data_IF_820277062827
#
_entry.id   IF_820277062827
#
_cell.length_a   1.000
_cell.length_b   1.000
_cell.length_c   1.000
_cell.angle_alpha   90.00
_cell.angle_beta   90.00
_cell.angle_gamma   90.00
#
_symmetry.space_group_name_H-M   'P 1'
#
loop_
_entity.id
_entity.type
_entity.pdbx_description
1 polymer ?
#
# COMPACT_ATOMS: atom_id res chain seq x y z
N UNK A 1 -12.73 -20.64 1.99
CA UNK A 1 -11.52 -20.30 1.82
C UNK A 1 -11.04 -19.17 1.25
N UNK A 2 -9.95 -18.47 1.71
CA UNK A 2 -9.33 -17.48 2.23
C UNK A 2 -9.86 -16.14 3.10
N UNK A 3 -9.34 -16.39 4.19
CA UNK A 3 -9.50 -15.43 5.52
C UNK A 3 -8.57 -14.74 5.35
N UNK A 4 -8.84 -13.40 4.75
CA UNK A 4 -8.09 -12.46 4.70
C UNK A 4 -7.41 -11.48 5.71
N UNK A 5 -6.30 -11.31 6.05
CA UNK A 5 -5.47 -10.75 7.32
C UNK A 5 -6.12 -9.72 8.03
N UNK A 6 -6.62 -9.76 9.35
CA UNK A 6 -7.30 -8.64 10.30
C UNK A 6 -6.06 -7.35 10.58
N UNK A 7 -7.03 -6.29 9.96
CA UNK A 7 -6.62 -5.15 9.90
C UNK A 7 -6.54 -4.17 11.84
N UNK A 8 -6.19 -5.21 12.29
CA UNK A 8 -5.91 -5.12 13.91
C UNK A 8 -5.04 -3.96 14.25
N UNK A 9 -3.88 -3.99 14.20
CA UNK A 9 -2.35 -3.86 14.61
C UNK A 9 -2.08 -2.52 13.82
N UNK A 10 -2.61 -1.63 12.65
CA UNK A 10 -2.03 -0.61 12.47
C UNK A 10 -2.54 0.18 13.25
N UNK A 11 -3.74 0.49 13.84
CA UNK A 11 -4.34 1.73 13.87
C UNK A 11 -3.89 2.68 15.76
N UNK A 12 -3.41 1.61 16.57
CA UNK A 12 -2.46 2.32 18.33
C UNK A 12 -1.33 2.80 17.59
N UNK A 13 -0.35 3.06 16.53
CA UNK A 13 0.43 3.51 16.45
C UNK A 13 0.15 5.59 15.58
N UNK A 14 -0.96 5.20 15.18
CA UNK A 14 -1.14 6.69 15.00
C UNK A 14 -1.82 7.46 15.83
N UNK A 15 -2.23 7.26 17.33
CA UNK A 15 -2.10 7.86 18.22
C UNK A 15 -1.96 9.26 18.63
N UNK A 16 0.02 8.63 18.82
CA UNK A 16 0.63 9.17 19.55
C UNK A 16 1.52 10.20 18.68
N UNK A 17 1.19 10.59 17.53
CA UNK A 17 1.71 11.90 16.73
C UNK A 17 0.54 12.84 16.52
N UNK A 18 0.66 13.65 16.80
CA UNK A 18 -0.26 14.97 16.91
C UNK A 18 -0.48 14.96 15.57
N UNK A 19 -1.26 15.70 14.99
CA UNK A 19 -2.30 15.62 13.32
C UNK A 19 -0.86 16.57 12.76
N UNK A 20 -0.29 15.96 11.93
CA UNK A 20 0.73 15.94 10.86
C UNK A 20 0.10 15.50 9.28
N UNK A 21 -0.80 16.47 9.01
CA UNK A 21 -1.28 16.81 7.91
C UNK A 21 -0.13 16.37 6.56
N UNK A 22 0.19 15.53 6.44
CA UNK A 22 0.70 14.55 5.34
C UNK A 22 0.19 15.50 3.72
N UNK A 23 1.45 16.33 3.37
CA UNK A 23 0.86 15.99 1.99
C UNK A 23 2.18 15.76 0.96
N UNK A 24 1.91 15.62 -0.50
CA UNK A 24 3.03 15.38 -1.18
C UNK A 24 3.64 16.71 -1.89
N UNK A 25 4.96 16.78 -1.93
CA UNK A 25 5.21 17.36 -2.67
C UNK A 25 5.99 17.15 -3.79
N UNK A 26 6.42 18.14 -5.19
CA UNK A 26 7.06 18.20 -5.99
C UNK A 26 8.99 18.57 -5.83
N UNK A 27 9.25 17.29 -5.79
CA UNK A 27 10.88 17.84 -5.52
C UNK A 27 11.57 17.48 -6.81
N UNK A 28 13.07 18.27 -6.82
CA UNK A 28 13.64 17.99 -8.14
C UNK A 28 14.24 16.96 -7.95
N UNK A 29 14.03 15.95 -8.92
CA UNK A 29 14.84 14.62 -9.15
C UNK A 29 15.54 14.75 -10.48
N UNK A 30 16.49 14.23 -10.60
CA UNK A 30 17.59 14.01 -12.06
C UNK A 30 16.83 12.57 -12.91
N UNK A 31 16.13 12.89 -13.45
CA UNK A 31 15.60 11.58 -14.28
C UNK A 31 16.22 11.98 -15.95
N UNK A 32 17.41 12.47 -16.46
CA UNK A 32 18.15 12.54 -17.59
C UNK A 32 18.58 11.42 -18.10
N UNK A 33 18.62 10.51 -17.75
CA UNK A 33 18.82 8.94 -17.93
C UNK A 33 17.80 8.47 -17.94
N UNK A 34 16.89 8.37 -17.34
CA UNK A 34 15.50 7.82 -17.48
C UNK A 34 14.47 8.47 -18.78
N UNK A 35 14.17 9.80 -18.70
CA UNK A 35 13.98 10.43 -20.31
C UNK A 35 14.77 10.15 -21.54
N UNK A 36 16.05 10.35 -21.08
CA UNK A 36 16.83 9.42 -22.48
C UNK A 36 15.88 7.75 -22.73
N UNK A 37 16.11 6.77 -21.90
CA UNK A 37 15.64 5.53 -22.41
C UNK A 37 14.80 5.44 -22.71
N UNK A 38 13.31 6.10 -21.86
CA UNK A 38 11.82 6.26 -22.41
C UNK A 38 11.38 7.58 -22.40
N UNK A 39 11.63 8.15 -24.18
CA UNK A 39 11.58 9.52 -24.30
C UNK A 39 9.74 9.58 -24.37
N UNK A 40 9.12 8.46 -24.44
CA UNK A 40 7.42 8.65 -24.82
C UNK A 40 6.91 8.55 -23.31
N UNK A 41 7.79 8.68 -22.40
CA UNK A 41 7.12 8.76 -21.06
C UNK A 41 7.67 9.98 -20.18
N UNK A 42 6.31 10.62 -19.89
CA UNK A 42 6.57 12.09 -18.60
C UNK A 42 7.00 11.59 -17.55
N UNK A 43 8.05 11.94 -16.78
CA UNK A 43 8.23 11.74 -15.31
C UNK A 43 8.11 12.65 -14.16
N UNK A 44 7.89 12.50 -13.13
CA UNK A 44 7.88 13.13 -11.88
C UNK A 44 8.20 12.66 -10.62
N UNK A 45 8.55 13.43 -9.55
CA UNK A 45 9.43 12.91 -8.59
C UNK A 45 8.57 13.71 -7.42
N UNK A 46 8.17 13.00 -6.24
CA UNK A 46 7.41 13.70 -5.33
C UNK A 46 7.55 13.25 -4.02
N UNK A 47 7.25 13.58 -2.91
CA UNK A 47 7.71 13.33 -1.73
C UNK A 47 6.81 13.57 -0.53
N UNK A 48 6.86 13.24 0.39
CA UNK A 48 5.83 13.36 1.42
C UNK A 48 6.30 14.26 2.32
N UNK A 49 5.62 15.50 2.71
CA UNK A 49 6.79 16.36 3.35
C UNK A 49 6.89 16.10 4.63
N UNK A 50 6.14 15.43 5.71
CA UNK A 50 6.79 15.11 6.87
C UNK A 50 7.67 13.74 6.50
N UNK A 51 9.09 13.84 6.80
CA UNK A 51 10.44 12.99 7.03
C UNK A 51 10.92 12.26 5.89
N UNK A 52 9.82 12.74 4.61
CA UNK A 52 10.63 11.85 3.62
C UNK A 52 10.01 10.42 3.37
N UNK A 53 9.09 10.36 3.64
CA UNK A 53 8.97 8.74 4.55
C UNK A 53 7.93 7.93 3.09
N UNK A 54 7.61 8.66 2.46
CA UNK A 54 7.00 8.38 1.12
C UNK A 54 7.65 9.03 -0.06
N UNK A 55 8.32 8.09 -1.06
CA UNK A 55 8.96 8.42 -2.30
C UNK A 55 7.91 8.18 -3.85
N UNK A 56 7.62 8.88 -4.30
CA UNK A 56 6.71 8.74 -5.31
C UNK A 56 7.68 8.85 -6.78
N UNK A 57 7.41 8.33 -7.54
CA UNK A 57 7.96 8.47 -9.12
C UNK A 57 6.62 8.37 -9.49
N UNK A 58 6.25 9.26 -10.48
CA UNK A 58 5.23 9.50 -11.29
C UNK A 58 5.61 9.05 -12.53
N UNK A 59 4.85 8.18 -13.50
CA UNK A 59 5.19 7.68 -14.75
C UNK A 59 3.80 7.98 -16.00
N UNK A 60 3.91 9.00 -16.67
CA UNK A 60 2.64 9.24 -17.23
C UNK A 60 2.84 8.65 -19.01
N UNK A 61 1.88 7.88 -19.36
CA UNK A 61 2.12 7.12 -20.53
C UNK A 61 0.79 7.64 -21.25
N UNK A 62 1.41 7.42 -22.77
CA UNK A 62 0.27 8.12 -23.49
C UNK A 62 -0.76 7.09 -24.12
N UNK A 63 -0.67 5.78 -23.68
CA UNK A 63 -1.37 4.79 -24.28
C UNK A 63 -1.41 3.58 -23.27
N UNK A 64 -2.43 3.05 -22.76
CA UNK A 64 -2.17 1.53 -22.11
C UNK A 64 -0.96 0.72 -22.51
N UNK A 65 -1.02 0.65 -23.99
CA UNK A 65 -0.30 -0.04 -24.77
C UNK A 65 1.43 0.02 -24.38
N UNK A 66 1.66 1.25 -24.24
CA UNK A 66 3.02 1.79 -24.10
C UNK A 66 2.84 1.44 -22.16
N UNK A 67 2.52 1.58 -21.62
CA UNK A 67 2.56 1.10 -20.13
C UNK A 67 2.37 0.05 -19.95
N UNK A 68 2.23 -0.80 -20.51
CA UNK A 68 2.64 -2.38 -20.42
C UNK A 68 3.83 -3.26 -20.86
N UNK A 69 3.64 -2.13 -22.21
CA UNK A 69 5.00 -2.88 -23.08
C UNK A 69 6.29 -2.32 -22.11
N UNK A 70 6.24 -0.83 -21.38
CA UNK A 70 7.33 -0.18 -20.91
C UNK A 70 7.92 -0.30 -19.25
N UNK A 71 6.65 -0.51 -18.53
CA UNK A 71 6.53 -0.79 -16.99
C UNK A 71 7.54 -1.10 -16.56
N UNK A 72 7.98 -2.41 -16.25
CA UNK A 72 9.12 -2.94 -16.35
C UNK A 72 10.42 -3.04 -16.47
N UNK A 73 10.32 -2.43 -17.53
CA UNK A 73 12.27 -1.81 -18.08
C UNK A 73 12.03 -0.60 -17.18
N UNK A 74 11.26 0.34 -16.99
CA UNK A 74 11.33 1.61 -16.22
C UNK A 74 11.42 0.97 -15.01
N UNK A 75 11.08 0.18 -14.09
CA UNK A 75 10.80 -0.71 -12.69
C UNK A 75 12.11 -0.96 -12.71
N UNK A 76 12.94 -1.98 -13.50
CA UNK A 76 14.58 -2.96 -13.51
C UNK A 76 14.71 -1.28 -13.70
N UNK A 77 15.16 0.08 -14.24
CA UNK A 77 16.21 1.20 -14.00
C UNK A 77 15.94 1.55 -13.04
N UNK A 78 14.71 1.47 -12.16
CA UNK A 78 14.53 2.55 -10.95
C UNK A 78 15.34 1.81 -9.97
N UNK A 79 15.24 0.54 -9.61
CA UNK A 79 16.24 -0.11 -9.02
C UNK A 79 17.23 -0.09 -9.13
N UNK A 80 18.13 0.30 -9.94
CA UNK A 80 19.71 0.28 -10.09
C UNK A 80 19.77 1.53 -9.77
N UNK A 81 18.92 2.87 -9.84
CA UNK A 81 19.25 4.62 -9.71
C UNK A 81 18.67 4.66 -8.62
N UNK A 82 17.72 4.43 -7.98
CA UNK A 82 17.29 4.71 -7.04
C UNK A 82 16.91 4.47 -5.62
N UNK A 83 18.15 4.35 -4.82
CA UNK A 83 18.90 4.44 -3.59
C UNK A 83 18.30 5.13 -2.25
N UNK A 84 17.19 5.17 -2.04
CA UNK A 84 16.46 5.62 -0.72
C UNK A 84 17.58 6.07 0.49
N UNK A 85 18.14 7.12 0.86
CA UNK A 85 19.42 7.54 1.71
C UNK A 85 18.44 7.54 3.02
N UNK A 86 17.57 7.09 3.32
CA UNK A 86 16.95 6.88 4.56
C UNK A 86 16.76 5.06 4.68
N UNK A 87 16.56 4.32 5.65
CA UNK A 87 16.67 2.54 4.99
C UNK A 87 15.05 2.66 5.61
N UNK A 88 13.94 2.97 6.41
CA UNK A 88 13.08 3.00 6.47
C UNK A 88 12.40 3.58 4.90
N UNK A 89 13.04 4.71 4.51
CA UNK A 89 12.13 5.16 3.20
C UNK A 89 12.30 4.02 2.09
N UNK A 90 13.13 2.83 2.35
CA UNK A 90 13.44 2.07 0.92
C UNK A 90 11.89 1.29 0.94
N UNK A 91 11.42 1.14 1.93
CA UNK A 91 10.07 0.31 1.54
C UNK A 91 8.90 1.10 1.51
N UNK A 92 8.85 2.50 1.55
CA UNK A 92 8.04 3.01 0.98
C UNK A 92 8.11 4.73 -0.42
N UNK A 93 8.40 3.33 -1.38
CA UNK A 93 8.95 3.91 -2.83
C UNK A 93 7.58 3.23 -3.68
N UNK A 94 6.74 4.30 -4.20
CA UNK A 94 6.03 4.18 -5.35
C UNK A 94 5.85 4.40 -6.64
N UNK A 95 5.45 3.94 -7.48
CA UNK A 95 5.36 4.22 -8.67
C UNK A 95 4.08 4.14 -9.18
N UNK A 96 3.50 4.73 -9.70
CA UNK A 96 2.46 5.48 -10.36
C UNK A 96 2.48 5.93 -11.73
N UNK A 97 1.64 5.22 -12.20
CA UNK A 97 1.81 4.63 -13.89
C UNK A 97 0.34 5.41 -14.30
N UNK A 98 0.39 6.67 -14.53
CA UNK A 98 -0.77 7.11 -15.32
C UNK A 98 -1.19 7.02 -16.54
N UNK A 99 -2.57 6.49 -17.07
CA UNK A 99 -2.88 6.80 -18.43
C UNK A 99 -4.22 6.94 -19.00
N UNK A 100 -4.26 7.98 -19.66
CA UNK A 100 -6.02 8.12 -20.55
C UNK A 100 -6.83 6.89 -20.23
N UNK A 101 -6.09 6.04 -20.89
CA UNK A 101 -7.06 4.82 -21.49
C UNK A 101 -6.96 3.77 -20.43
N UNK A 102 -8.23 3.10 -20.27
CA UNK A 102 -8.37 1.72 -19.28
C UNK A 102 -7.33 0.47 -19.53
N UNK A 103 -6.57 -0.12 -18.61
CA UNK A 103 -5.75 -1.19 -18.88
C UNK A 103 -6.93 -2.40 -18.41
N UNK A 104 -6.41 -3.53 -19.24
CA UNK A 104 -6.86 -4.56 -19.22
C UNK A 104 -7.02 -4.89 -17.50
N UNK A 105 -7.59 -5.70 -17.10
CA UNK A 105 -8.05 -6.04 -15.84
C UNK A 105 -6.97 -7.26 -15.69
N UNK A 106 -6.14 -8.16 -16.40
CA UNK A 106 -4.94 -9.14 -16.11
C UNK A 106 -3.65 -8.15 -15.91
N UNK A 107 -3.30 -7.21 -16.90
CA UNK A 107 -2.61 -6.51 -16.78
C UNK A 107 -2.17 -5.45 -15.74
N UNK A 108 -3.57 -4.96 -15.20
CA UNK A 108 -3.09 -4.14 -14.08
C UNK A 108 -3.10 -5.17 -13.12
N UNK A 109 -3.55 -6.68 -12.35
CA UNK A 109 -3.34 -6.89 -11.65
C UNK A 109 -1.56 -7.42 -11.92
N UNK A 110 -1.49 -7.88 -12.96
CA UNK A 110 0.00 -7.99 -12.74
C UNK A 110 0.87 -7.34 -12.57
N UNK A 111 0.77 -5.95 -13.07
CA UNK A 111 1.74 -4.56 -13.21
C UNK A 111 0.91 -4.36 -10.71
N UNK A 112 0.49 -3.98 -10.68
CA UNK A 112 0.40 -3.73 -9.42
C UNK A 112 0.52 -4.79 -8.10
N UNK A 113 0.36 -6.45 -8.33
CA UNK A 113 0.99 -6.83 -7.58
C UNK A 113 2.32 -7.46 -7.82
N UNK A 114 2.95 -6.80 -8.76
CA UNK A 114 4.17 -7.20 -8.45
C UNK A 114 5.09 -6.06 -7.40
N UNK A 115 5.75 -7.00 -6.52
CA UNK A 115 6.67 -6.32 -5.80
C UNK A 115 8.17 -5.86 -6.23
N UNK A 116 8.60 -6.14 -6.96
CA UNK A 116 9.84 -5.88 -7.12
C UNK A 116 10.38 -4.57 -7.38
N UNK A 117 10.81 -3.91 -6.56
CA UNK A 117 11.45 -2.33 -6.53
C UNK A 117 10.31 -1.28 -5.45
N UNK A 118 9.19 -1.40 -5.90
CA UNK A 118 8.35 0.10 -5.60
C UNK A 118 7.01 -0.76 -5.50
N UNK A 119 6.24 -0.66 -4.90
CA UNK A 119 4.65 -0.55 -5.19
C UNK A 119 4.02 0.17 -6.16
N UNK A 120 3.38 -0.88 -6.77
CA UNK A 120 2.97 -0.08 -8.08
C UNK A 120 1.55 0.61 -8.47
N UNK A 121 0.66 1.73 -8.75
CA UNK A 121 -0.54 2.07 -8.66
C UNK A 121 -1.12 2.59 -10.00
N UNK A 122 -2.14 2.00 -10.53
CA UNK A 122 -2.19 2.27 -12.22
C UNK A 122 -3.28 2.94 -11.96
N UNK A 123 -3.48 4.55 -12.23
CA UNK A 123 -4.81 5.55 -12.22
C UNK A 123 -5.06 5.88 -14.06
N UNK A 124 -6.19 5.35 -14.20
CA UNK A 124 -6.45 5.25 -15.31
C UNK A 124 -7.67 6.89 -15.12
N UNK A 125 -7.55 7.12 -17.11
CA UNK A 125 -8.78 8.07 -17.23
C UNK A 125 -8.00 9.30 -16.70
N UNK A 126 -7.04 9.70 -16.57
CA UNK A 126 -6.34 10.74 -16.48
C UNK A 126 -5.89 11.45 -17.79
N UNK A 127 -6.03 12.41 -17.78
CA UNK A 127 -5.70 13.29 -19.06
C UNK A 127 -4.00 13.72 -18.92
N UNK A 128 -3.37 13.21 -20.00
CA UNK A 128 -1.91 13.40 -19.84
C UNK A 128 -1.82 14.92 -21.24
N UNK A 129 -0.67 15.57 -20.70
CA UNK A 129 0.21 15.87 -19.99
C UNK A 129 -0.74 16.16 -18.41
N UNK A 130 -0.62 15.32 -16.80
CA UNK A 130 -1.23 15.88 -16.09
C UNK A 130 -0.67 16.87 -15.45
N UNK A 131 -1.25 18.35 -14.92
CA UNK A 131 -0.83 19.30 -14.26
C UNK A 131 -0.34 19.18 -13.08
N UNK A 132 0.93 19.92 -12.26
CA UNK A 132 1.68 19.58 -11.05
C UNK A 132 0.07 19.33 -9.74
N UNK A 133 -0.91 20.10 -9.59
CA UNK A 133 -1.89 20.32 -9.23
C UNK A 133 -2.72 19.27 -8.88
N UNK A 134 -2.90 18.96 -10.12
CA UNK A 134 -3.64 17.63 -10.20
C UNK A 134 -2.94 16.76 -9.87
N UNK A 135 -1.89 16.11 -10.33
CA UNK A 135 -0.62 15.02 -10.22
C UNK A 135 -0.96 14.98 -8.57
N UNK A 136 -0.04 16.39 -7.67
CA UNK A 136 -0.39 16.35 -6.06
C UNK A 136 -1.64 15.98 -5.52
N UNK A 137 -2.95 16.00 -6.15
CA UNK A 137 -3.99 15.66 -5.94
C UNK A 137 -3.96 14.39 -6.02
N UNK A 138 -3.76 13.37 -6.93
CA UNK A 138 -4.45 12.55 -6.92
C UNK A 138 -3.47 11.61 -6.22
N UNK A 139 -1.81 11.82 -6.17
CA UNK A 139 -1.14 11.37 -5.06
C UNK A 139 -1.23 11.45 -3.74
N UNK A 140 -2.10 12.55 -3.15
CA UNK A 140 -2.69 12.69 -1.79
C UNK A 140 -3.97 11.45 -1.63
N UNK A 141 -5.05 11.31 -2.62
CA UNK A 141 -6.04 10.64 -2.65
C UNK A 141 -5.72 9.25 -2.63
N UNK A 142 -4.60 8.67 -3.19
CA UNK A 142 -4.39 7.83 -3.68
C UNK A 142 -3.52 7.07 -2.45
N UNK A 143 -2.82 7.83 -2.24
CA UNK A 143 -1.42 7.42 -1.46
C UNK A 143 -1.78 7.62 0.50
N UNK A 144 -2.74 8.59 0.52
CA UNK A 144 -2.71 8.90 1.57
C UNK A 144 -4.33 9.08 2.03
N UNK A 145 -5.23 8.72 1.15
CA UNK A 145 -6.72 8.53 1.93
C UNK A 145 -7.01 10.18 1.82
N UNK A 146 -6.60 11.48 1.05
CA UNK A 146 -7.32 12.37 1.22
C UNK A 146 -8.54 12.75 0.75
N UNK A 147 -9.24 11.62 0.27
CA UNK A 147 -10.46 11.96 -0.24
C UNK A 147 -11.34 10.49 0.94
N UNK A 148 -10.69 9.75 2.09
CA UNK A 148 -11.68 9.10 2.58
C UNK A 148 -12.46 9.79 3.87
N UNK A 149 -13.28 10.38 3.52
CA UNK A 149 -14.33 10.88 4.53
C UNK A 149 -14.43 9.70 5.59
N UNK A 150 -13.91 9.81 6.39
CA UNK A 150 -14.89 8.62 7.84
C UNK A 150 -16.00 9.26 8.24
N UNK A 151 -16.70 8.48 7.67
CA UNK A 151 -18.16 8.85 8.47
C UNK A 151 -18.46 7.93 9.72
N UNK A 152 -18.08 8.85 10.60
CA UNK A 152 -17.98 7.75 12.14
C UNK A 152 -19.48 7.73 13.02
N UNK A 153 -20.51 8.29 11.39
CA UNK A 153 -22.35 8.00 12.19
C UNK A 153 -22.21 6.54 12.75
N UNK A 154 -22.77 6.04 13.73
CA UNK A 154 -22.48 5.21 14.87
C UNK A 154 -22.58 4.08 13.90
N UNK A 155 -21.59 3.23 13.33
CA UNK A 155 -21.67 1.51 13.00
C UNK A 155 -21.97 1.02 14.58
N UNK A 156 -23.17 0.97 15.07
CA UNK A 156 -23.19 0.19 15.60
C UNK A 156 -22.73 -1.26 15.65
N UNK A 157 -21.71 -1.33 15.94
CA UNK A 157 -21.04 -2.75 15.47
C UNK A 157 -21.84 -4.01 16.38
N UNK A 158 -23.16 -4.20 15.71
CA UNK A 158 -23.31 -5.42 16.75
C UNK A 158 -22.52 -6.07 16.33
N UNK A 159 -21.88 -6.33 17.14
CA UNK A 159 -21.04 -8.10 17.54
C UNK A 159 -21.94 -9.04 17.84
N UNK A 160 -22.85 -9.05 16.84
CA UNK A 160 -23.81 -10.39 17.33
C UNK A 160 -23.00 -11.54 16.85
N UNK A 161 -21.52 -11.65 16.32
CA UNK A 161 -20.66 -12.66 15.57
C UNK A 161 -20.62 -13.11 16.95
N UNK A 162 -21.05 -14.13 17.79
CA UNK A 162 -20.23 -14.71 18.48
C UNK A 162 -19.78 -15.58 17.98
N UNK A 163 -18.10 -15.23 17.04
CA UNK A 163 -17.44 -16.81 16.70
C UNK A 163 -17.82 -18.22 17.90
N UNK A 164 -17.76 -19.34 17.03
CA UNK A 164 -18.01 -20.68 17.78
C UNK A 164 -16.95 -20.99 18.55
N UNK A 165 -15.35 -20.19 18.15
CA UNK A 165 -14.47 -20.27 18.88
C UNK A 165 -13.43 -18.89 19.62
N UNK A 166 -14.39 -18.19 20.08
CA UNK A 166 -14.68 -16.61 21.00
C UNK A 166 -14.17 -17.68 22.52
N UNK A 167 -14.82 -18.70 22.67
CA UNK A 167 -15.04 -18.97 23.92
C UNK A 167 -13.29 -19.61 24.81
N UNK A 168 -12.73 -20.04 23.40
CA UNK A 168 -11.44 -20.64 23.45
C UNK A 168 -10.38 -19.72 23.18
N UNK A 169 -10.67 -18.67 22.98
CA UNK A 169 -9.71 -17.27 23.12
C UNK A 169 -9.94 -16.41 24.39
N UNK A 170 -10.75 -16.39 25.27
CA UNK A 170 -10.83 -16.11 26.53
C UNK A 170 -9.93 -16.56 27.35
N UNK A 171 -9.00 -15.71 28.31
CA UNK A 171 -8.38 -16.22 29.24
C UNK A 171 -7.28 -17.04 29.09
N UNK A 172 -6.57 -16.95 27.48
CA UNK A 172 -5.32 -17.04 27.01
C UNK A 172 -4.19 -16.42 27.38
N UNK A 173 -3.14 -16.78 28.32
CA UNK A 173 -2.03 -15.99 28.84
C UNK A 173 -1.08 -15.61 27.45
N UNK A 174 -0.53 -14.69 27.66
CA UNK A 174 0.61 -14.49 26.53
C UNK A 174 1.72 -14.21 27.04
N UNK A 175 2.11 -14.55 28.34
CA UNK A 175 3.34 -14.45 29.20
C UNK A 175 3.82 -16.36 28.63
N UNK A 176 5.41 -16.19 28.44
CA UNK A 176 6.48 -16.75 28.49
C UNK A 176 6.83 -17.96 28.97
N UNK A 177 5.91 -18.01 30.26
CA UNK A 177 6.02 -19.14 31.27
C UNK A 177 5.36 -20.67 31.04
N UNK A 178 5.92 -21.46 31.61
CA UNK A 178 6.32 -23.14 31.40
C UNK A 178 4.31 -23.05 31.77
N UNK A 179 4.18 -22.56 32.84
CA UNK A 179 2.39 -22.78 33.09
C UNK A 179 1.74 -22.43 31.89
N UNK A 180 2.14 -21.49 31.83
CA UNK A 180 1.04 -20.25 30.36
C UNK A 180 1.08 -21.36 28.92
N UNK A 181 2.02 -21.80 28.98
CA UNK A 181 2.38 -22.61 27.82
C UNK A 181 1.27 -23.73 27.49
N UNK A 182 1.62 -24.46 28.87
CA UNK A 182 0.91 -26.14 29.38
C UNK A 182 -0.76 -25.51 28.76
N UNK A 183 -1.21 -24.44 29.51
CA UNK A 183 -2.82 -23.63 29.55
C UNK A 183 -2.85 -23.64 27.85
N UNK A 184 -2.21 -22.58 26.97
CA UNK A 184 -2.14 -22.40 25.86
C UNK A 184 -2.33 -23.97 25.11
N UNK A 185 -1.59 -24.63 24.85
CA UNK A 185 -1.21 -26.03 24.68
C UNK A 185 -2.67 -27.38 24.84
N UNK A 186 -3.50 -27.32 26.06
CA UNK A 186 -4.98 -27.40 26.66
C UNK A 186 -5.62 -27.03 25.46
N UNK A 187 -5.90 -25.62 25.54
CA UNK A 187 -7.17 -25.15 25.02
C UNK A 187 -6.68 -24.95 23.07
N UNK A 188 -5.48 -24.94 22.78
CA UNK A 188 -4.99 -25.60 21.49
C UNK A 188 -5.80 -26.74 21.03
N UNK A 189 -5.67 -28.36 21.94
CA UNK A 189 -6.17 -29.19 21.69
C UNK A 189 -7.59 -29.66 21.96
N UNK A 190 -8.21 -28.74 22.71
CA UNK A 190 -9.91 -28.46 22.89
C UNK A 190 -10.29 -28.03 21.42
N UNK A 191 -9.64 -26.39 20.84
CA UNK A 191 -9.83 -26.30 19.65
C UNK A 191 -9.97 -27.44 18.28
N UNK A 192 -8.82 -28.40 18.27
CA UNK A 192 -8.41 -29.23 17.49
C UNK A 192 -9.65 -30.13 17.60
N UNK A 193 -10.02 -30.84 18.65
CA UNK A 193 -11.17 -31.72 18.70
C UNK A 193 -12.67 -31.37 18.31
N UNK A 194 -12.86 -29.75 18.87
CA UNK A 194 -13.71 -29.35 18.71
C UNK A 194 -14.35 -29.19 17.05
N UNK A 195 -12.92 -29.00 16.20
CA UNK A 195 -13.02 -28.51 14.71
C UNK A 195 -12.57 -29.74 13.87
N UNK A 196 -12.50 -30.86 14.83
CA UNK A 196 -12.47 -32.08 13.81
C UNK A 196 -13.42 -33.07 14.41
N UNK A 197 -14.98 -32.83 14.89
CA UNK A 197 -15.96 -33.16 14.94
C UNK A 197 -17.06 -32.49 13.88
N UNK A 198 -16.40 -31.76 13.12
CA UNK A 198 -16.90 -30.54 12.18
C UNK A 198 -17.05 -31.64 11.06
#
# INVERSE_FOLDING_TARGET
MLKIFTKGTQLSILRCFGAFIMSMSIKYFDFTELQRSFPSVGFGFYVSEAQSFISCILCEFETAKILVDQWEAIQNFISVYHQPKVEAARWNVYLILLCPENVDVRDKYIIQNDTYTARKLIVEREPIPVDSSRAVKILNNELLGFDLKADFSGAVVECNYQSAISDFLEDVPVDSSTSSRSIRAEKIMSLIEFVGKS
#
